data_IF_304833437430
#
_entry.id   IF_304833437430
#
_cell.length_a   1.000
_cell.length_b   1.000
_cell.length_c   1.000
_cell.angle_alpha   90.00
_cell.angle_beta   90.00
_cell.angle_gamma   90.00
#
_symmetry.space_group_name_H-M   'P 1'
#
loop_
_entity.id
_entity.type
_entity.pdbx_description
1 polymer ?
#
# COMPACT_ATOMS: atom_id res chain seq x y z
N UNK A 1 19.80 -10.17 13.10
CA UNK A 1 18.98 -10.19 11.85
C UNK A 1 18.89 -8.74 11.53
N UNK A 2 19.72 -8.64 9.94
CA UNK A 2 19.82 -6.95 9.32
C UNK A 2 18.69 -6.88 8.93
N UNK A 3 18.49 -5.34 8.75
CA UNK A 3 17.52 -4.30 8.08
C UNK A 3 17.20 -5.41 6.16
N UNK A 4 17.84 -5.52 6.06
CA UNK A 4 17.56 -6.13 4.98
C UNK A 4 17.20 -7.66 4.81
N UNK A 5 17.03 -8.22 6.02
CA UNK A 5 16.67 -9.51 5.90
C UNK A 5 15.30 -10.02 5.90
N UNK A 6 14.19 -8.54 5.53
CA UNK A 6 12.99 -8.83 5.26
C UNK A 6 12.83 -8.51 3.86
N UNK A 7 13.59 -8.39 3.29
CA UNK A 7 13.26 -7.53 1.65
C UNK A 7 13.34 -8.99 1.07
N UNK A 8 12.21 -10.07 0.72
CA UNK A 8 12.67 -10.95 -0.21
C UNK A 8 12.29 -10.47 -1.40
N UNK A 9 13.32 -11.01 -2.46
CA UNK A 9 13.23 -11.09 -3.95
C UNK A 9 14.10 -10.12 -4.58
N UNK A 10 14.43 -9.31 -3.79
CA UNK A 10 14.53 -7.83 -3.85
C UNK A 10 15.99 -7.54 -4.11
N UNK A 11 17.27 -8.69 -4.28
CA UNK A 11 18.46 -8.16 -4.01
C UNK A 11 19.11 -7.03 -4.93
N UNK A 12 18.54 -7.55 -5.96
CA UNK A 12 19.42 -5.98 -7.18
C UNK A 12 18.91 -4.82 -6.04
N UNK A 13 18.09 -4.80 -5.59
CA UNK A 13 17.62 -3.32 -5.37
C UNK A 13 18.26 -3.16 -3.96
N UNK A 14 18.74 -4.17 -2.50
CA UNK A 14 19.35 -4.01 -1.64
C UNK A 14 20.78 -3.73 -1.84
N UNK A 15 21.58 -4.55 -2.77
CA UNK A 15 22.79 -4.30 -3.81
C UNK A 15 23.32 -2.58 -3.87
N UNK A 16 22.07 -2.05 -4.58
CA UNK A 16 22.32 -0.67 -4.59
C UNK A 16 22.31 0.19 -3.70
N UNK A 17 21.34 -0.07 -2.73
CA UNK A 17 20.83 0.84 -1.08
C UNK A 17 22.33 0.73 0.04
N UNK A 18 22.44 -0.93 -0.30
CA UNK A 18 23.78 -1.32 0.50
C UNK A 18 25.04 -0.65 -0.50
N UNK A 19 25.71 -0.30 -1.42
CA UNK A 19 26.56 0.29 -1.84
C UNK A 19 26.77 1.68 -1.45
N UNK A 20 25.19 2.37 -1.65
CA UNK A 20 24.91 3.64 -1.56
C UNK A 20 25.29 4.10 0.04
N UNK A 21 24.91 3.14 1.00
CA UNK A 21 25.19 3.49 2.30
C UNK A 21 26.49 3.16 2.93
N UNK A 22 27.49 2.87 2.52
CA UNK A 22 28.58 2.46 2.21
C UNK A 22 29.60 3.63 2.23
N UNK A 23 29.32 4.47 0.92
CA UNK A 23 29.43 5.30 -0.11
C UNK A 23 29.36 6.68 1.01
N UNK A 24 30.34 7.67 1.16
CA UNK A 24 29.86 8.82 1.18
C UNK A 24 29.02 9.98 0.01
N UNK A 25 28.45 10.24 0.94
CA UNK A 25 27.55 11.81 -0.07
C UNK A 25 28.68 12.57 -0.65
N UNK A 26 29.07 12.34 -1.53
CA UNK A 26 29.20 13.04 -2.66
C UNK A 26 29.18 14.57 -2.72
N UNK A 27 30.11 15.50 -2.61
CA UNK A 27 29.59 17.06 -3.12
C UNK A 27 29.18 17.04 -4.37
N UNK A 28 28.41 17.97 -4.67
CA UNK A 28 27.65 17.90 -6.27
C UNK A 28 27.86 17.19 -6.95
N UNK A 29 29.49 17.65 -7.41
CA UNK A 29 30.05 17.71 -8.37
C UNK A 29 30.17 16.09 -9.43
N UNK A 30 30.13 14.69 -8.81
CA UNK A 30 30.90 13.74 -9.15
C UNK A 30 29.09 12.76 -9.09
N UNK A 31 28.97 12.83 -10.23
CA UNK A 31 28.22 11.95 -11.24
C UNK A 31 28.34 10.33 -10.69
N UNK A 32 29.36 10.41 -10.81
CA UNK A 32 29.99 8.60 -10.31
C UNK A 32 29.59 7.75 -8.83
N UNK A 33 29.32 8.51 -7.68
CA UNK A 33 29.11 8.11 -6.96
C UNK A 33 27.59 7.12 -6.55
N UNK A 34 28.09 6.00 -5.81
CA UNK A 34 26.98 5.52 -5.82
C UNK A 34 25.82 6.04 -4.57
N UNK A 35 26.39 6.93 -3.89
CA UNK A 35 25.18 7.56 -2.98
C UNK A 35 24.90 9.01 -3.43
N UNK A 36 23.73 9.55 -3.56
CA UNK A 36 22.94 10.13 -4.06
C UNK A 36 22.07 11.12 -3.03
N UNK A 37 21.40 12.41 -2.54
CA UNK A 37 20.93 12.71 -1.77
C UNK A 37 18.88 12.45 -2.01
N UNK A 38 18.89 11.95 -3.34
CA UNK A 38 17.42 12.05 -3.50
C UNK A 38 16.84 10.52 -4.52
N UNK A 39 16.08 10.08 -3.71
CA UNK A 39 16.33 8.27 -4.56
C UNK A 39 14.41 8.39 -4.71
N UNK A 40 14.11 7.54 -5.60
CA UNK A 40 12.61 7.57 -5.93
C UNK A 40 12.82 5.63 -5.76
N UNK A 41 12.20 5.04 -4.94
CA UNK A 41 11.79 3.73 -4.94
C UNK A 41 10.59 3.31 -5.74
N UNK A 42 10.21 2.91 -6.71
CA UNK A 42 9.61 1.86 -7.36
C UNK A 42 8.78 0.46 -7.36
N UNK A 43 7.69 0.44 -7.62
CA UNK A 43 7.50 -0.74 -7.79
C UNK A 43 5.65 -1.40 -7.43
N UNK A 44 5.49 -1.91 -7.67
CA UNK A 44 4.04 -2.05 -7.69
C UNK A 44 3.49 -2.43 -6.15
N UNK A 45 2.08 -1.84 -5.81
CA UNK A 45 1.88 -2.17 -4.73
C UNK A 45 2.04 -3.38 -3.63
N UNK A 46 2.69 -3.30 -2.45
CA UNK A 46 2.64 -4.22 -2.17
C UNK A 46 4.07 -5.42 -2.30
N UNK A 47 4.85 -4.25 -3.09
CA UNK A 47 6.36 -4.78 -3.55
C UNK A 47 7.72 -4.81 -2.19
N UNK A 48 7.16 -4.06 -1.04
CA UNK A 48 7.82 -3.90 -0.38
C UNK A 48 8.39 -2.30 0.08
N UNK A 49 8.23 -1.55 -1.14
CA UNK A 49 8.63 -0.22 -1.63
C UNK A 49 8.66 0.83 0.06
N UNK A 50 7.73 0.20 1.13
CA UNK A 50 8.18 1.43 1.93
C UNK A 50 9.28 0.25 2.75
N UNK A 51 9.25 -0.49 2.88
CA UNK A 51 10.24 -1.47 4.07
C UNK A 51 11.89 -1.32 3.39
N UNK A 52 11.74 -1.66 2.07
CA UNK A 52 13.34 -0.86 1.51
C UNK A 52 13.70 0.38 1.63
N UNK A 53 12.77 0.90 1.59
CA UNK A 53 12.95 2.77 1.99
C UNK A 53 13.45 2.59 3.72
N UNK A 54 12.63 2.39 4.83
CA UNK A 54 12.92 2.29 6.03
C UNK A 54 14.38 1.51 6.05
N UNK A 55 14.33 0.56 5.80
CA UNK A 55 15.76 -0.06 5.62
C UNK A 55 17.00 0.59 4.97
N UNK A 56 16.60 1.13 4.20
CA UNK A 56 18.10 1.80 3.60
C UNK A 56 18.04 3.40 4.54
N UNK A 57 16.79 3.87 5.24
CA UNK A 57 16.71 4.98 6.14
C UNK A 57 17.71 4.64 7.57
N UNK A 58 17.01 3.27 7.95
CA UNK A 58 18.20 2.33 9.31
C UNK A 58 19.87 2.10 8.69
N UNK A 59 19.89 1.60 7.32
CA UNK A 59 21.44 1.26 7.23
C UNK A 59 22.32 2.92 7.37
N UNK A 60 21.67 4.58 6.80
CA UNK A 60 22.07 5.83 7.14
C UNK A 60 22.63 6.11 8.51
N UNK A 61 21.26 6.03 9.49
CA UNK A 61 21.21 6.27 10.37
C UNK A 61 21.79 5.33 12.07
N UNK A 62 22.52 4.10 11.19
CA UNK A 62 22.58 3.08 12.63
C UNK A 62 24.09 2.91 12.10
N UNK A 63 24.66 3.19 13.39
CA UNK A 63 26.52 3.09 13.92
C UNK A 63 26.83 1.98 12.45
N UNK A 64 26.10 0.71 13.01
CA UNK A 64 26.29 -0.53 12.05
C UNK A 64 25.82 -0.83 10.85
N UNK A 65 25.55 -0.05 9.97
CA UNK A 65 24.76 0.11 8.73
C UNK A 65 23.37 -0.94 8.85
N UNK A 66 23.01 -0.80 9.65
CA UNK A 66 21.54 -1.33 9.52
C UNK A 66 21.43 -2.59 10.30
N UNK A 67 22.11 -2.85 11.57
CA UNK A 67 22.42 -4.05 12.35
C UNK A 67 20.93 -4.75 12.58
N UNK A 68 19.65 -3.74 13.03
CA UNK A 68 18.50 -4.27 12.66
C UNK A 68 18.41 -4.28 14.48
N UNK A 69 18.93 -4.95 15.31
CA UNK A 69 19.04 -4.40 16.56
C UNK A 69 19.16 -3.54 17.84
N UNK A 70 19.75 -2.56 17.00
CA UNK A 70 20.05 -1.56 18.17
C UNK A 70 18.93 -0.52 18.57
N UNK A 71 19.15 0.25 19.43
CA UNK A 71 18.57 1.49 19.40
C UNK A 71 17.77 2.39 18.36
N UNK A 72 18.91 2.63 17.38
CA UNK A 72 18.81 3.44 16.23
C UNK A 72 17.80 2.67 15.16
N UNK A 73 17.88 1.44 15.27
CA UNK A 73 17.39 0.58 13.98
C UNK A 73 15.61 -0.14 14.37
N UNK A 74 15.77 -0.34 15.95
CA UNK A 74 14.68 -0.30 16.49
C UNK A 74 13.54 1.31 16.50
N UNK A 75 14.02 2.31 16.72
CA UNK A 75 13.34 3.97 16.63
C UNK A 75 13.11 4.04 14.73
N UNK A 76 13.58 3.55 13.71
CA UNK A 76 13.53 3.54 12.77
C UNK A 76 12.38 3.05 12.20
N UNK A 77 12.22 1.80 12.65
CA UNK A 77 11.14 0.56 12.51
C UNK A 77 9.63 1.06 13.05
N UNK A 78 10.27 1.52 14.40
CA UNK A 78 8.92 2.77 14.88
C UNK A 78 8.93 3.98 13.89
N UNK A 79 9.29 4.48 13.45
CA UNK A 79 9.16 5.72 12.93
C UNK A 79 9.26 7.11 13.79
N UNK A 80 10.08 6.83 14.80
CA UNK A 80 10.08 7.68 15.74
C UNK A 80 11.96 8.11 16.03
N UNK A 81 12.68 7.45 15.15
CA UNK A 81 14.20 8.76 15.07
C UNK A 81 14.31 9.76 15.18
N UNK A 82 14.71 10.74 16.31
CA UNK A 82 15.32 11.70 15.68
C UNK A 82 15.25 12.55 14.41
N UNK A 83 16.06 11.81 14.15
CA UNK A 83 16.82 12.34 12.52
C UNK A 83 16.04 11.94 11.14
N UNK A 84 14.93 11.09 11.80
CA UNK A 84 14.00 10.37 10.10
C UNK A 84 12.53 11.29 10.91
N UNK A 85 12.55 11.93 9.31
CA UNK A 85 11.12 12.56 8.87
C UNK A 85 10.48 11.84 8.47
N UNK A 86 9.61 11.32 8.44
CA UNK A 86 8.34 10.41 7.90
C UNK A 86 6.89 11.28 7.28
N UNK A 87 6.43 10.78 5.72
CA UNK A 87 5.22 11.51 5.49
C UNK A 87 4.73 10.47 5.24
N UNK A 88 3.71 10.16 5.46
CA UNK A 88 2.67 9.29 5.24
C UNK A 88 1.40 9.88 5.58
N UNK A 89 0.73 10.21 4.24
CA UNK A 89 -0.83 10.74 4.17
C UNK A 89 -2.01 9.80 4.92
N UNK A 90 -2.75 9.95 5.91
CA UNK A 90 -4.48 9.40 6.19
C UNK A 90 -5.20 9.80 5.17
N UNK A 91 -4.89 10.85 4.17
CA UNK A 91 -5.78 11.74 2.99
C UNK A 91 -5.30 10.57 1.93
N UNK A 92 -6.27 10.74 0.85
CA UNK A 92 -6.48 10.15 0.07
C UNK A 92 -5.36 10.78 -1.17
N UNK A 93 -5.28 12.29 -0.90
CA UNK A 93 -4.22 13.46 -1.39
C UNK A 93 -3.61 13.75 -0.36
N UNK A 94 -1.67 14.37 -0.34
CA UNK A 94 -1.28 14.52 -0.08
C UNK A 94 -0.87 16.01 0.13
N UNK A 95 -1.59 16.71 1.55
CA UNK A 95 -1.62 17.92 1.18
C UNK A 95 -0.35 18.98 1.00
N UNK A 96 -0.34 20.20 0.66
CA UNK A 96 0.42 20.83 0.62
C UNK A 96 1.69 21.43 1.74
N UNK A 97 0.66 21.98 2.64
CA UNK A 97 1.11 21.89 4.35
C UNK A 97 1.82 20.57 4.79
N UNK A 98 1.57 19.88 4.35
CA UNK A 98 2.36 18.38 5.32
C UNK A 98 3.55 18.54 4.54
N UNK A 99 3.67 18.65 2.79
CA UNK A 99 5.12 18.42 2.61
C UNK A 99 5.64 20.02 2.65
N UNK A 100 5.02 20.82 3.44
CA UNK A 100 5.99 22.11 3.67
C UNK A 100 6.15 22.18 5.04
N UNK A 101 5.42 21.68 5.70
CA UNK A 101 6.15 21.15 7.19
C UNK A 101 7.17 20.20 7.55
N UNK A 102 7.44 19.42 5.66
CA UNK A 102 8.39 18.04 5.94
C UNK A 102 9.75 19.01 5.24
N UNK A 103 9.12 19.49 4.60
CA UNK A 103 10.69 20.68 3.37
C UNK A 103 11.19 21.37 5.03
N UNK A 104 10.67 22.39 5.70
CA UNK A 104 11.01 22.86 6.52
C UNK A 104 11.85 21.51 7.72
N UNK A 105 11.42 21.08 8.15
CA UNK A 105 12.06 19.83 9.27
C UNK A 105 13.23 19.33 8.20
N UNK A 106 13.32 19.36 7.16
CA UNK A 106 14.44 18.63 6.18
C UNK A 106 16.25 20.13 6.14
N UNK A 107 15.16 21.15 6.39
CA UNK A 107 16.45 21.81 6.87
C UNK A 107 17.52 22.35 7.78
N UNK A 108 16.79 21.06 9.21
CA UNK A 108 17.69 21.37 10.54
C UNK A 108 18.81 19.92 9.89
N UNK A 109 19.60 20.51 10.76
CA UNK A 109 21.19 19.47 10.71
C UNK A 109 20.61 18.17 11.09
N UNK A 110 21.28 16.97 11.11
CA UNK A 110 21.11 15.52 11.94
C UNK A 110 21.51 16.05 12.97
N UNK A 111 20.96 15.57 14.16
CA UNK A 111 20.84 15.54 15.57
C UNK A 111 22.12 14.67 16.72
N UNK A 112 21.66 13.23 16.53
CA UNK A 112 22.34 11.96 16.44
C UNK A 112 22.82 10.91 15.76
N UNK A 113 22.37 11.27 14.27
CA UNK A 113 23.25 10.27 13.21
C UNK A 113 24.22 11.24 12.41
N UNK A 114 24.73 10.15 11.34
CA UNK A 114 25.20 10.91 10.46
C UNK A 114 24.49 11.48 9.23
N UNK A 115 23.84 11.16 8.98
CA UNK A 115 22.11 11.82 7.86
C UNK A 115 20.84 12.05 8.40
N UNK A 116 20.68 12.69 8.09
CA UNK A 116 19.05 12.85 7.90
C UNK A 116 18.25 12.68 7.08
N UNK A 117 17.25 11.84 7.48
CA UNK A 117 16.25 10.67 5.95
C UNK A 117 15.11 11.02 6.02
N UNK A 118 14.98 12.02 4.97
CA UNK A 118 12.59 12.15 4.41
C UNK A 118 12.42 11.34 3.75
N UNK A 119 11.22 10.27 4.09
CA UNK A 119 10.78 9.29 3.76
C UNK A 119 9.43 9.63 3.33
N UNK A 120 8.87 9.88 1.79
CA UNK A 120 7.61 10.33 1.63
C UNK A 120 6.99 8.65 0.83
N UNK A 121 6.03 8.08 1.95
CA UNK A 121 5.66 6.71 0.92
C UNK A 121 4.35 7.53 0.15
N UNK A 122 3.99 6.88 -0.93
CA UNK A 122 2.59 7.25 -1.43
C UNK A 122 3.01 8.86 -2.14
N UNK A 123 4.04 9.26 -2.61
CA UNK A 123 4.54 10.02 -3.77
C UNK A 123 3.92 10.37 -4.72
N UNK A 124 3.14 9.42 -5.15
CA UNK A 124 1.87 9.29 -6.53
C UNK A 124 0.51 10.36 -6.09
N UNK A 125 0.58 10.63 -4.55
CA UNK A 125 -0.79 10.86 -4.07
C UNK A 125 -0.48 12.46 -3.89
N UNK A 126 0.65 12.83 -4.51
CA UNK A 126 0.93 14.53 -4.44
C UNK A 126 0.46 15.27 -5.82
N UNK A 127 -0.57 15.98 -5.73
CA UNK A 127 -0.63 17.04 -6.79
C UNK A 127 0.19 17.96 -7.50
N UNK A 128 0.09 18.40 -8.77
CA UNK A 128 1.17 18.87 -9.54
C UNK A 128 1.60 20.48 -8.77
N UNK A 129 0.81 20.76 -7.92
CA UNK A 129 0.85 22.24 -6.99
C UNK A 129 1.56 21.61 -5.72
N UNK A 130 1.59 20.34 -5.04
CA UNK A 130 2.13 19.89 -4.02
C UNK A 130 3.59 19.40 -4.46
N UNK A 131 3.94 18.95 -5.37
CA UNK A 131 4.67 18.19 -5.61
C UNK A 131 6.54 19.14 -6.16
N UNK A 132 5.52 20.69 -6.58
CA UNK A 132 6.27 21.72 -7.03
C UNK A 132 7.15 22.30 -5.99
N UNK A 133 6.75 22.27 -5.06
CA UNK A 133 7.11 22.25 -3.62
C UNK A 133 8.55 21.56 -2.54
N UNK A 134 8.75 20.19 -3.31
CA UNK A 134 9.86 19.71 -3.06
C UNK A 134 11.09 19.85 -3.45
N UNK A 135 10.41 20.47 -4.81
CA UNK A 135 11.55 20.21 -5.94
C UNK A 135 12.36 21.28 -5.61
N UNK A 136 12.69 22.62 -4.85
CA UNK A 136 14.04 23.09 -4.44
C UNK A 136 14.63 22.01 -3.09
N UNK A 137 14.10 21.39 -2.50
CA UNK A 137 14.38 20.61 -1.59
C UNK A 137 15.43 19.76 -2.12
N UNK A 138 14.68 19.39 -3.50
CA UNK A 138 15.22 18.33 -4.29
C UNK A 138 16.57 18.39 -4.61
N UNK A 139 16.86 19.58 -5.45
CA UNK A 139 17.72 20.38 -5.70
C UNK A 139 19.18 20.85 -5.25
N UNK A 140 18.80 21.21 -4.33
CA UNK A 140 19.92 21.84 -3.12
C UNK A 140 19.14 21.43 -2.04
N UNK A 141 19.36 19.88 -1.17
CA UNK A 141 19.39 20.20 0.11
C UNK A 141 20.26 19.90 1.04
N UNK A 142 20.05 20.45 2.29
CA UNK A 142 21.04 20.41 3.20
C UNK A 142 22.10 19.48 3.21
N UNK A 143 23.45 19.70 3.81
CA UNK A 143 24.07 18.53 4.00
C UNK A 143 23.80 17.84 4.79
N UNK A 144 24.25 16.47 4.27
CA UNK A 144 23.91 15.46 4.90
C UNK A 144 22.72 14.80 5.07
N UNK A 145 21.76 15.67 4.00
CA UNK A 145 20.18 15.39 4.02
C UNK A 145 20.02 14.09 3.03
N UNK A 146 19.26 13.05 3.03
CA UNK A 146 18.83 12.08 2.31
C UNK A 146 17.41 12.02 1.88
N UNK A 147 16.97 12.16 0.88
CA UNK A 147 15.26 12.18 0.67
C UNK A 147 15.22 10.91 -0.32
N UNK A 148 13.92 10.24 0.26
CA UNK A 148 13.52 9.02 0.01
C UNK A 148 11.94 8.89 -0.43
N UNK A 149 11.36 9.22 -1.59
CA UNK A 149 10.31 9.09 -2.33
C UNK A 149 9.77 7.39 -2.73
N UNK A 150 8.60 7.13 -2.24
CA UNK A 150 8.06 5.93 -2.57
C UNK A 150 6.62 5.93 -3.83
N UNK A 151 6.88 5.17 -4.96
CA UNK A 151 5.82 5.59 -5.84
C UNK A 151 5.54 4.19 -6.77
N UNK A 152 4.15 3.89 -7.25
CA UNK A 152 4.03 2.72 -7.78
C UNK A 152 4.59 2.52 -9.30
N UNK A 153 4.84 3.51 -9.55
CA UNK A 153 5.80 3.63 -11.10
C UNK A 153 6.22 5.43 -11.11
N UNK A 154 7.63 5.63 -11.69
CA UNK A 154 8.13 6.72 -12.30
C UNK A 154 7.17 7.44 -12.95
N UNK A 155 5.98 6.91 -13.75
CA UNK A 155 5.28 7.84 -14.45
C UNK A 155 4.09 8.43 -13.71
N UNK A 156 3.99 7.58 -12.51
CA UNK A 156 3.05 8.65 -11.61
C UNK A 156 3.43 10.09 -10.76
N UNK A 157 4.97 10.04 -11.00
CA UNK A 157 5.26 11.32 -10.75
C UNK A 157 5.96 12.62 -11.87
N UNK A 158 5.59 13.98 -11.25
CA UNK A 158 6.00 14.91 -12.66
C UNK A 158 7.61 14.51 -13.15
N UNK A 159 7.67 14.97 -14.18
CA UNK A 159 8.98 15.11 -15.27
C UNK A 159 9.96 15.87 -14.18
N UNK A 160 9.72 16.57 -13.50
CA UNK A 160 10.42 17.73 -12.60
C UNK A 160 10.86 17.03 -11.93
N UNK A 161 10.39 16.40 -10.81
CA UNK A 161 10.78 15.38 -10.05
C UNK A 161 11.90 14.19 -10.27
N UNK A 162 11.19 13.30 -11.41
CA UNK A 162 12.01 12.39 -11.84
C UNK A 162 13.60 12.62 -12.64
N UNK A 163 13.50 13.87 -12.95
CA UNK A 163 14.75 14.39 -13.22
C UNK A 163 16.21 14.37 -12.24
N UNK A 164 15.38 14.46 -11.00
CA UNK A 164 16.14 14.64 -9.33
C UNK A 164 16.87 13.77 -8.67
N UNK A 165 16.06 12.63 -8.98
CA UNK A 165 15.62 11.53 -8.10
C UNK A 165 16.76 10.62 -8.93
N UNK A 166 17.46 9.39 -8.17
CA UNK A 166 18.02 8.12 -8.77
C UNK A 166 16.66 7.11 -8.11
N UNK A 167 16.33 6.81 -9.30
CA UNK A 167 15.15 5.71 -9.38
C UNK A 167 15.91 3.95 -9.06
N UNK A 168 15.48 2.87 -7.95
CA UNK A 168 15.38 1.88 -7.68
C UNK A 168 14.19 1.33 -7.65
N UNK A 169 13.69 0.45 -8.86
CA UNK A 169 13.13 -0.36 -9.13
C UNK A 169 12.81 -1.94 -8.43
N UNK A 170 11.74 -2.17 -7.54
CA UNK A 170 11.30 -3.59 -7.07
C UNK A 170 10.50 -4.08 -8.09
N UNK A 171 11.02 -5.39 -7.74
CA UNK A 171 9.87 -6.55 -8.88
C UNK A 171 8.93 -6.74 -7.67
N UNK A 172 7.99 -7.86 -8.40
CA UNK A 172 7.29 -8.21 -7.70
C UNK A 172 7.92 -9.98 -7.52
N UNK A 173 7.62 -9.59 -5.83
CA UNK A 173 7.95 -11.12 -5.48
C UNK A 173 7.76 -12.16 -6.03
N UNK A 174 8.53 -13.98 -6.12
CA UNK A 174 7.57 -14.91 -6.57
C UNK A 174 6.23 -15.03 -5.38
N UNK A 175 5.65 -16.28 -6.14
CA UNK A 175 4.86 -16.46 -4.70
C UNK A 175 5.64 -17.39 -3.62
N UNK A 176 6.40 -17.84 -4.07
CA UNK A 176 7.49 -18.83 -3.35
C UNK A 176 8.27 -18.14 -2.28
N UNK A 177 8.41 -17.06 -2.53
CA UNK A 177 9.35 -16.08 -2.01
C UNK A 177 8.43 -15.70 -0.62
N UNK A 178 7.34 -14.82 -1.14
CA UNK A 178 6.31 -14.44 -0.18
C UNK A 178 5.65 -15.25 0.69
N UNK A 179 5.71 -16.73 0.20
CA UNK A 179 5.33 -18.09 1.15
C UNK A 179 6.54 -17.93 2.32
N UNK A 180 7.79 -18.04 2.17
CA UNK A 180 8.63 -18.56 2.79
C UNK A 180 9.07 -17.50 3.79
N UNK A 181 8.74 -16.12 3.52
CA UNK A 181 8.70 -14.66 4.08
C UNK A 181 7.81 -14.79 5.18
N UNK A 182 6.50 -15.41 5.17
CA UNK A 182 4.80 -15.60 5.80
C UNK A 182 5.82 -16.74 6.92
N UNK A 183 5.78 -17.89 6.48
CA UNK A 183 6.51 -18.74 7.36
C UNK A 183 7.32 -18.09 8.37
N UNK A 184 8.98 -17.77 7.89
CA UNK A 184 9.45 -17.29 8.89
C UNK A 184 8.98 -16.22 9.56
N UNK A 185 8.74 -15.22 9.29
CA UNK A 185 8.22 -13.95 9.98
C UNK A 185 6.98 -14.59 11.04
N UNK A 186 5.75 -15.20 10.57
CA UNK A 186 4.55 -15.13 11.46
C UNK A 186 4.28 -16.41 11.65
N UNK A 187 5.35 -17.38 11.42
CA UNK A 187 4.89 -18.55 12.15
C UNK A 187 3.70 -19.61 11.55
N UNK A 188 2.99 -19.33 10.11
CA UNK A 188 2.07 -20.13 9.82
C UNK A 188 2.99 -21.19 9.17
N UNK A 189 1.93 -22.36 8.82
CA UNK A 189 1.87 -23.73 8.16
C UNK A 189 2.44 -23.29 6.65
N UNK A 190 3.59 -23.97 5.81
CA UNK A 190 3.42 -23.45 4.82
C UNK A 190 2.59 -23.47 3.55
N UNK A 191 1.54 -24.52 3.62
CA UNK A 191 0.49 -24.62 2.73
C UNK A 191 -0.62 -23.54 3.09
N UNK A 192 -0.54 -22.87 4.14
CA UNK A 192 -1.70 -21.40 4.68
C UNK A 192 -1.11 -20.56 3.68
N UNK A 193 0.50 -20.03 4.32
CA UNK A 193 1.72 -18.94 3.34
C UNK A 193 1.21 -19.06 2.00
N UNK A 194 1.92 -19.87 1.30
CA UNK A 194 1.62 -20.06 -0.31
C UNK A 194 0.37 -20.16 -0.60
N UNK A 195 -1.02 -20.85 0.06
CA UNK A 195 -2.27 -19.78 -0.63
C UNK A 195 -2.60 -18.41 -0.25
N UNK A 196 -1.88 -18.01 1.26
CA UNK A 196 -2.43 -16.23 0.91
C UNK A 196 -1.56 -15.83 0.21
N UNK A 197 -0.19 -15.72 -0.48
CA UNK A 197 0.80 -15.62 -1.13
C UNK A 197 0.17 -15.15 -2.55
N UNK A 198 -0.27 -16.65 -2.88
CA UNK A 198 -1.25 -16.73 -4.50
C UNK A 198 -2.00 -15.90 -4.44
N UNK A 199 -3.02 -15.78 -3.29
CA UNK A 199 -4.32 -15.43 -3.40
C UNK A 199 -4.13 -13.28 -3.17
N UNK A 200 -3.04 -13.04 -2.33
CA UNK A 200 -2.80 -11.75 -2.48
C UNK A 200 -1.65 -11.67 -3.58
N UNK A 201 -1.83 -12.20 -4.74
CA UNK A 201 -0.80 -11.84 -6.03
C UNK A 201 0.69 -11.52 -5.73
N UNK A 202 1.70 -11.99 -4.57
CA UNK A 202 2.53 -11.70 -3.99
C UNK A 202 2.66 -10.24 -3.50
N UNK A 203 1.51 -9.62 -2.88
CA UNK A 203 1.33 -8.28 -2.02
C UNK A 203 1.57 -8.65 -0.48
N UNK A 204 2.97 -8.38 0.08
CA UNK A 204 3.11 -9.38 1.29
C UNK A 204 2.21 -8.93 2.52
N UNK A 205 2.03 -7.18 2.40
CA UNK A 205 1.25 -7.00 3.44
C UNK A 205 -0.50 -7.27 3.51
N UNK A 206 -0.74 -7.68 2.34
CA UNK A 206 -1.82 -8.89 2.14
C UNK A 206 -2.05 -10.09 2.37
N UNK A 207 -0.49 -10.84 1.65
CA UNK A 207 -0.45 -12.18 2.09
C UNK A 207 -0.42 -12.63 3.97
N UNK A 208 0.35 -11.64 4.26
CA UNK A 208 0.41 -11.67 5.89
C UNK A 208 -0.81 -11.70 6.39
N UNK A 209 -2.02 -10.35 6.21
CA UNK A 209 -3.28 -10.32 6.36
C UNK A 209 -4.07 -12.02 6.56
N UNK A 210 -3.99 -12.11 5.11
CA UNK A 210 -4.61 -13.27 4.54
C UNK A 210 -4.54 -14.53 5.31
N UNK A 211 -2.79 -14.78 5.76
CA UNK A 211 -2.77 -16.23 6.49
C UNK A 211 -2.61 -15.92 7.98
N UNK A 212 -2.60 -14.61 8.76
CA UNK A 212 -3.04 -14.33 10.06
C UNK A 212 -3.96 -14.08 10.90
N UNK A 213 -5.28 -13.89 9.87
CA UNK A 213 -6.51 -13.59 10.02
C UNK A 213 -7.53 -14.42 9.46
N UNK A 214 -7.77 -15.78 9.69
CA UNK A 214 -8.99 -16.33 9.35
C UNK A 214 -10.44 -15.37 8.36
N UNK A 215 -10.94 -14.29 9.61
CA UNK A 215 -12.05 -13.53 8.78
C UNK A 215 -11.64 -12.59 7.58
N UNK A 216 -10.25 -12.20 7.15
CA UNK A 216 -10.24 -11.56 6.37
C UNK A 216 -9.91 -12.65 5.22
N UNK A 217 -9.47 -13.76 5.17
CA UNK A 217 -9.47 -14.90 4.28
C UNK A 217 -10.82 -15.25 3.68
N UNK A 218 -11.83 -15.56 4.69
CA UNK A 218 -13.40 -15.77 4.16
C UNK A 218 -14.06 -14.54 4.11
N UNK A 219 -13.86 -13.12 3.92
CA UNK A 219 -14.37 -12.03 3.33
C UNK A 219 -14.05 -12.07 1.86
N UNK A 220 -12.68 -12.60 1.72
CA UNK A 220 -12.13 -13.19 0.04
C UNK A 220 -12.79 -13.99 -0.49
N UNK A 221 -13.01 -15.09 -0.08
CA UNK A 221 -13.26 -16.12 -0.35
C UNK A 221 -15.14 -15.79 -0.43
N UNK A 222 -15.81 -15.05 0.35
CA UNK A 222 -17.04 -14.82 0.17
C UNK A 222 -17.22 -13.98 -1.16
N UNK A 223 -16.31 -13.06 -1.64
CA UNK A 223 -15.97 -11.93 -2.43
C UNK A 223 -15.96 -12.73 -3.72
N UNK A 224 -15.14 -14.00 -3.87
CA UNK A 224 -15.34 -14.83 -5.05
C UNK A 224 -16.10 -15.47 -5.54
N UNK A 225 -16.78 -16.06 -4.42
CA UNK A 225 -17.95 -16.25 -4.73
C UNK A 225 -19.35 -16.20 -5.09
N UNK A 226 -19.47 -14.72 -4.55
CA UNK A 226 -20.43 -13.74 -4.74
C UNK A 226 -20.44 -13.82 -6.42
N UNK A 227 -19.07 -12.92 -7.13
CA UNK A 227 -18.91 -13.01 -8.42
C UNK A 227 -19.27 -13.81 -9.20
N UNK A 228 -18.80 -15.16 -8.62
CA UNK A 228 -18.83 -16.37 -9.84
C UNK A 228 -20.63 -17.03 -9.95
N UNK A 229 -21.13 -16.26 -9.03
CA UNK A 229 -22.73 -17.01 -8.63
C UNK A 229 -23.99 -15.70 -9.47
N UNK A 230 -23.02 -14.61 -9.80
CA UNK A 230 -24.14 -13.79 -10.84
C UNK A 230 -24.46 -13.72 -11.85
N UNK A 231 -25.76 -14.52 -11.86
CA UNK A 231 -26.48 -14.85 -13.34
C UNK A 231 -27.57 -13.68 -14.04
N UNK A 232 -28.10 -12.68 -12.54
CA UNK A 232 -29.09 -11.82 -12.85
C UNK A 232 -28.50 -10.32 -12.72
N UNK A 233 -29.18 -9.49 -13.13
CA UNK A 233 -29.10 -7.72 -12.58
C UNK A 233 -29.69 -7.55 -10.88
N UNK A 234 -30.70 -8.49 -10.76
CA UNK A 234 -30.86 -8.54 -9.08
C UNK A 234 -29.68 -8.94 -8.40
N UNK A 235 -29.23 -10.37 -8.92
CA UNK A 235 -27.86 -10.91 -7.80
C UNK A 235 -26.67 -9.65 -8.05
N UNK A 236 -26.67 -8.98 -9.01
CA UNK A 236 -25.64 -8.28 -9.21
C UNK A 236 -25.91 -6.95 -8.38
N UNK A 237 -26.86 -6.09 -8.10
CA UNK A 237 -27.28 -5.71 -7.59
C UNK A 237 -26.94 -5.20 -5.71
N UNK A 238 -27.50 -7.02 -5.64
CA UNK A 238 -27.10 -7.42 -3.97
C UNK A 238 -25.53 -7.71 -3.68
N UNK A 239 -25.17 -8.39 -5.02
CA UNK A 239 -23.61 -8.79 -4.50
C UNK A 239 -22.94 -7.37 -4.41
N UNK A 240 -22.90 -6.61 -5.34
CA UNK A 240 -22.51 -4.57 -5.08
C UNK A 240 -22.78 -4.52 -3.62
N UNK A 241 -23.81 -4.38 -3.12
CA UNK A 241 -24.34 -4.01 -1.63
C UNK A 241 -23.55 -5.11 -0.89
N UNK A 242 -23.02 -6.26 -0.72
CA UNK A 242 -22.69 -7.03 0.25
C UNK A 242 -21.13 -6.99 -0.06
N UNK A 243 -20.39 -6.56 -1.48
CA UNK A 243 -18.92 -6.15 -1.24
C UNK A 243 -18.30 -5.29 -0.85
N UNK A 244 -19.34 -3.85 -0.80
CA UNK A 244 -19.48 -2.73 -0.35
C UNK A 244 -19.54 -2.97 1.81
N UNK A 245 -20.29 -4.06 1.90
CA UNK A 245 -20.60 -3.65 3.32
C UNK A 245 -19.24 -4.50 4.13
N UNK A 246 -18.52 -5.64 3.07
CA UNK A 246 -17.62 -6.44 3.37
C UNK A 246 -15.91 -5.40 3.48
N UNK A 247 -16.25 -4.43 2.47
CA UNK A 247 -15.17 -3.35 2.46
C UNK A 247 -15.49 -2.77 3.32
N UNK A 248 -16.41 -2.02 3.88
CA UNK A 248 -16.78 -1.30 5.25
C UNK A 248 -16.17 -2.32 6.94
N UNK A 249 -16.95 -3.08 6.51
CA UNK A 249 -16.37 -4.05 7.67
C UNK A 249 -14.85 -4.00 8.01
N UNK A 250 -14.38 -4.47 6.64
CA UNK A 250 -12.59 -4.68 6.87
C UNK A 250 -11.93 -3.34 7.28
N UNK A 251 -12.56 -2.51 6.75
CA UNK A 251 -12.61 -0.80 7.22
C UNK A 251 -12.45 -0.47 8.83
N UNK A 252 -13.67 -0.95 9.16
CA UNK A 252 -13.37 -0.90 10.68
C UNK A 252 -12.57 -1.63 11.84
N UNK A 253 -12.23 -3.23 11.01
CA UNK A 253 -11.38 -3.85 11.77
C UNK A 253 -10.28 -3.29 11.76
N UNK A 254 -9.62 -2.66 10.84
CA UNK A 254 -8.58 -1.84 10.52
C UNK A 254 -8.24 -0.89 11.27
N UNK A 255 -9.26 -0.38 11.92
CA UNK A 255 -9.37 1.07 12.46
C UNK A 255 -9.71 1.32 13.92
N UNK A 256 -10.73 0.80 13.95
CA UNK A 256 -11.68 1.01 15.30
C UNK A 256 -10.88 0.65 16.84
N UNK A 257 -9.47 -0.35 16.86
CA UNK A 257 -8.76 -0.52 17.74
C UNK A 257 -7.59 0.79 18.04
N UNK A 258 -7.15 1.11 17.11
CA UNK A 258 -6.78 2.16 17.05
C UNK A 258 -7.32 3.39 17.36
N UNK A 259 -8.01 4.02 16.92
CA UNK A 259 -9.04 5.09 16.90
C UNK A 259 -9.43 4.83 17.99
N UNK A 260 -10.07 4.27 19.43
CA UNK A 260 -10.28 4.06 20.13
C UNK A 260 -8.88 4.27 21.47
N UNK A 261 -7.94 3.50 21.12
CA UNK A 261 -6.57 3.65 21.54
C UNK A 261 -5.95 5.10 21.49
N UNK A 262 -6.46 6.17 20.68
CA UNK A 262 -6.04 7.47 20.35
C UNK A 262 -6.83 8.58 20.92
N UNK A 263 -7.90 8.08 20.90
CA UNK A 263 -9.11 9.02 21.94
C UNK A 263 -8.94 8.85 23.30
N UNK A 264 -8.71 7.59 23.87
CA UNK A 264 -8.20 7.33 25.10
C UNK A 264 -7.21 7.63 25.99
N UNK A 265 -5.93 8.28 25.04
CA UNK A 265 -4.88 8.49 25.47
C UNK A 265 -4.89 9.94 24.74
N UNK A 266 -5.33 10.68 23.74
CA UNK A 266 -6.07 12.00 24.25
C UNK A 266 -6.83 12.72 24.83
N UNK A 267 -8.08 11.71 25.84
CA UNK A 267 -8.32 12.09 27.03
C UNK A 267 -7.71 12.21 27.93
N UNK A 268 -6.99 11.14 28.07
CA UNK A 268 -5.68 10.58 29.73
C UNK A 268 -5.07 12.39 29.06
N UNK A 269 -4.15 13.00 27.96
CA UNK A 269 -3.54 13.92 27.81
C UNK A 269 -4.12 15.06 28.70
N UNK A 270 -5.60 14.95 28.32
CA UNK A 270 -6.41 16.34 28.62
C UNK A 270 -6.61 16.30 30.16
N UNK A 271 -6.24 14.95 31.07
CA UNK A 271 -6.56 14.66 32.20
C UNK A 271 -8.30 14.72 32.79
N UNK A 272 -9.15 14.08 31.63
CA UNK A 272 -10.25 13.98 31.43
C UNK A 272 -10.05 12.27 32.01
N UNK A 273 -11.48 12.09 33.03
CA UNK A 273 -11.81 10.77 32.86
C UNK A 273 -11.97 9.82 32.18
N UNK A 274 -12.01 8.56 32.40
CA UNK A 274 -12.94 7.64 32.06
C UNK A 274 -14.42 8.21 32.03
N UNK A 275 -15.45 8.47 31.55
CA UNK A 275 -16.90 8.42 31.19
C UNK A 275 -17.16 10.13 31.37
N UNK A 276 -15.94 10.86 32.07
CA UNK A 276 -16.65 12.19 31.65
C UNK A 276 -16.98 13.22 31.02
N UNK A 277 -17.53 13.86 31.26
CA UNK A 277 -18.05 15.34 29.77
C UNK A 277 -16.60 15.55 29.32
N UNK A 278 -16.46 15.79 28.25
CA UNK A 278 -15.28 16.70 27.67
C UNK A 278 -15.73 18.27 27.60
N UNK A 279 -14.75 19.28 28.18
CA UNK A 279 -14.97 20.41 28.55
C UNK A 279 -14.93 21.31 27.32
N UNK A 280 -15.92 22.27 27.40
CA UNK A 280 -16.08 23.30 25.93
C UNK A 280 -14.70 23.62 25.40
N UNK A 281 -13.73 24.06 26.42
CA UNK A 281 -12.39 24.43 26.01
C UNK A 281 -11.58 23.32 25.02
N UNK A 282 -11.64 21.91 25.58
CA UNK A 282 -11.33 20.92 24.80
C UNK A 282 -11.93 20.32 23.69
N UNK A 283 -12.83 20.47 23.39
CA UNK A 283 -13.95 19.99 22.28
C UNK A 283 -13.45 20.27 21.10
N UNK A 284 -12.33 21.27 20.40
CA UNK A 284 -12.18 21.40 19.29
C UNK A 284 -11.10 20.29 18.88
N UNK A 285 -9.88 20.33 20.06
CA UNK A 285 -8.98 19.04 19.82
C UNK A 285 -9.42 17.43 19.93
N UNK A 286 -10.53 17.16 20.29
CA UNK A 286 -10.93 15.93 19.90
C UNK A 286 -11.95 16.25 19.11
N UNK A 287 -12.54 16.99 18.22
CA UNK A 287 -13.16 16.77 16.66
C UNK A 287 -12.17 16.90 16.01
N UNK A 288 -11.18 17.30 15.97
CA UNK A 288 -9.88 17.44 15.25
C UNK A 288 -9.36 15.89 15.06
N UNK A 289 -9.42 15.08 16.15
CA UNK A 289 -8.88 13.69 16.02
C UNK A 289 -10.37 12.74 15.28
N UNK A 290 -11.54 12.78 15.68
CA UNK A 290 -12.62 12.47 14.91
C UNK A 290 -12.72 12.72 13.45
N UNK A 291 -12.32 13.57 12.82
CA UNK A 291 -12.16 14.53 11.90
C UNK A 291 -11.07 13.59 10.78
N UNK A 292 -10.18 13.50 12.07
CA UNK A 292 -8.96 12.95 11.53
C UNK A 292 -9.29 11.24 11.04
N UNK A 293 -9.70 10.39 12.16
CA UNK A 293 -10.26 9.45 12.50
C UNK A 293 -11.27 9.30 11.21
N UNK A 294 -12.01 9.55 11.17
CA UNK A 294 -13.23 9.84 10.01
C UNK A 294 -12.60 9.74 8.79
N UNK A 295 -11.43 10.62 7.99
CA UNK A 295 -10.64 10.42 6.68
C UNK A 295 -9.67 9.01 6.88
N UNK A 296 -9.56 8.75 7.75
CA UNK A 296 -9.15 7.68 7.88
C UNK A 296 -9.49 6.29 7.53
N UNK A 297 -10.98 6.48 7.68
CA UNK A 297 -12.06 5.11 7.42
C UNK A 297 -12.20 5.44 6.23
N UNK A 298 -12.46 6.37 5.44
CA UNK A 298 -12.50 6.73 4.05
C UNK A 298 -11.43 6.13 3.48
N UNK A 299 -10.52 6.59 3.64
CA UNK A 299 -9.39 5.74 2.94
C UNK A 299 -9.37 4.57 2.88
N UNK A 300 -9.47 3.89 4.21
CA UNK A 300 -9.50 2.54 4.16
C UNK A 300 -10.32 1.82 3.74
N UNK A 301 -11.62 2.13 3.76
CA UNK A 301 -12.79 1.57 2.99
C UNK A 301 -12.42 1.87 1.15
N UNK A 302 -11.90 2.93 0.80
CA UNK A 302 -11.64 2.65 -0.60
C UNK A 302 -10.41 2.12 -1.14
N UNK A 303 -9.66 1.62 0.16
CA UNK A 303 -8.12 0.52 -0.09
C UNK A 303 -9.08 -0.95 0.05
N UNK A 304 -9.61 -1.16 0.97
CA UNK A 304 -10.94 -2.74 0.48
C UNK A 304 -11.57 -2.46 -0.65
N UNK A 305 -12.45 -1.67 -1.06
CA UNK A 305 -12.95 -1.36 -2.53
C UNK A 305 -11.73 -2.28 -3.41
N UNK A 306 -10.94 -1.55 -3.41
CA UNK A 306 -9.71 -1.66 -4.55
C UNK A 306 -9.27 -3.24 -4.50
N UNK A 307 -9.21 -3.40 -3.56
CA UNK A 307 -9.05 -5.13 -3.08
C UNK A 307 -10.03 -5.34 -3.48
N UNK A 308 -11.25 -5.54 -3.34
CA UNK A 308 -12.00 -6.52 -4.13
C UNK A 308 -12.31 -6.31 -5.55
N UNK A 309 -11.66 -5.31 -6.18
CA UNK A 309 -11.78 -5.19 -7.86
C UNK A 309 -10.47 -5.73 -8.33
N UNK A 310 -9.47 -5.92 -7.34
CA UNK A 310 -8.29 -6.58 -7.57
C UNK A 310 -8.77 -7.98 -7.33
N UNK A 311 -9.42 -8.89 -6.72
CA UNK A 311 -10.00 -9.94 -6.44
C UNK A 311 -10.63 -10.42 -7.31
N UNK A 312 -11.64 -9.55 -7.93
CA UNK A 312 -12.29 -9.81 -9.14
C UNK A 312 -11.76 -9.78 -10.33
N UNK A 313 -10.75 -9.23 -10.04
CA UNK A 313 -9.73 -8.96 -11.57
C UNK A 313 -8.68 -10.49 -11.73
N UNK A 314 -8.58 -11.17 -10.29
CA UNK A 314 -7.99 -12.37 -10.40
C UNK A 314 -8.57 -13.40 -10.85
N UNK A 315 -10.09 -13.30 -10.60
CA UNK A 315 -11.07 -14.20 -11.31
C UNK A 315 -11.65 -13.82 -12.61
N UNK A 316 -11.64 -13.13 -12.85
CA UNK A 316 -11.61 -12.83 -14.26
C UNK A 316 -10.52 -13.10 -15.61
N UNK A 317 -9.27 -13.17 -14.65
CA UNK A 317 -8.02 -13.99 -15.10
C UNK A 317 -8.00 -14.97 -15.59
N UNK A 318 -8.07 -15.61 -14.49
CA UNK A 318 -7.82 -17.20 -14.55
C UNK A 318 -9.35 -17.84 -15.08
N UNK A 319 -10.20 -16.91 -15.56
CA UNK A 319 -11.30 -17.69 -16.26
C UNK A 319 -10.98 -17.40 -17.69
N UNK A 320 -10.60 -16.01 -17.92
CA UNK A 320 -9.61 -15.81 -19.19
C UNK A 320 -8.64 -17.15 -19.78
N UNK A 321 -7.81 -17.31 -18.57
CA UNK A 321 -6.60 -18.76 -19.34
C UNK A 321 -7.32 -19.81 -18.92
N UNK A 322 -8.26 -20.21 -18.70
CA UNK A 322 -8.92 -21.53 -19.09
C UNK A 322 -9.64 -21.32 -20.40
N UNK A 323 -9.97 -20.25 -20.66
CA UNK A 323 -10.68 -20.02 -22.39
C UNK A 323 -9.88 -20.18 -23.30
N UNK A 324 -8.44 -19.30 -23.25
CA UNK A 324 -7.23 -19.40 -23.84
C UNK A 324 -6.50 -21.17 -23.50
N UNK A 325 -6.81 -21.70 -22.81
CA UNK A 325 -6.14 -23.14 -22.96
C UNK A 325 -4.58 -22.85 -22.05
N UNK A 326 -4.24 -21.91 -21.62
CA UNK A 326 -3.06 -21.32 -21.15
C UNK A 326 -2.87 -22.02 -19.78
N UNK A 327 -2.18 -23.35 -19.73
CA UNK A 327 -1.61 -24.23 -18.54
C UNK A 327 -0.73 -23.94 -17.43
N UNK A 328 -0.85 -22.36 -17.08
CA UNK A 328 -0.16 -22.00 -15.86
C UNK A 328 -1.00 -21.80 -14.72
N UNK A 329 -0.23 -21.83 -13.42
CA UNK A 329 -1.35 -21.90 -12.31
C UNK A 329 -2.47 -20.86 -12.16
N UNK A 330 -3.59 -21.18 -11.44
CA UNK A 330 -4.40 -20.61 -11.51
C UNK A 330 -4.37 -19.57 -9.99
N UNK A 331 -5.04 -18.47 -9.27
CA UNK A 331 -4.90 -17.92 -8.47
C UNK A 331 -5.90 -18.44 -7.63
N UNK A 332 -6.87 -18.68 -8.15
CA UNK A 332 -8.18 -19.04 -7.28
C UNK A 332 -8.49 -20.95 -7.80
N UNK A 333 -7.59 -21.72 -7.16
CA UNK A 333 -7.39 -22.75 -7.45
C UNK A 333 -8.41 -23.84 -6.83
N UNK A 334 -8.72 -22.77 -5.15
CA UNK A 334 -9.91 -23.38 -4.43
C UNK A 334 -11.38 -23.41 -5.56
N UNK A 335 -11.33 -22.75 -6.42
CA UNK A 335 -12.99 -22.77 -7.26
C UNK A 335 -12.47 -22.75 -8.88
N UNK A 336 -12.00 -23.95 -9.08
CA UNK A 336 -11.29 -24.45 -10.51
C UNK A 336 -12.42 -24.98 -11.12
N UNK A 337 -13.67 -25.61 -10.84
CA UNK A 337 -14.86 -26.05 -11.31
C UNK A 337 -16.06 -24.83 -11.25
N UNK A 338 -16.04 -23.99 -10.56
CA UNK A 338 -16.80 -22.99 -10.92
C UNK A 338 -16.33 -22.01 -11.82
N UNK A 339 -14.59 -21.72 -11.64
CA UNK A 339 -14.02 -21.12 -12.71
C UNK A 339 -14.09 -21.74 -14.25
N UNK A 340 -13.89 -22.90 -14.38
CA UNK A 340 -14.23 -23.60 -15.16
C UNK A 340 -16.08 -23.35 -16.32
N UNK A 341 -16.79 -23.10 -15.75
CA UNK A 341 -18.18 -23.28 -15.61
C UNK A 341 -18.48 -21.71 -15.93
N UNK A 342 -18.05 -20.81 -15.46
CA UNK A 342 -17.58 -19.57 -15.57
C UNK A 342 -17.19 -19.03 -16.93
N UNK A 343 -16.03 -19.64 -17.40
CA UNK A 343 -15.28 -20.00 -18.69
C UNK A 343 -16.16 -20.67 -19.95
N UNK A 344 -16.87 -21.50 -19.34
CA UNK A 344 -17.87 -22.13 -20.57
C UNK A 344 -19.19 -21.47 -21.06
N UNK A 345 -19.20 -20.33 -20.09
CA UNK A 345 -20.72 -19.62 -20.09
C UNK A 345 -20.90 -18.44 -20.45
N UNK A 346 -19.08 -18.26 -20.93
CA UNK A 346 -19.13 -16.66 -21.73
C UNK A 346 -18.15 -16.71 -22.67
N UNK A 347 -18.08 -15.68 -23.36
CA UNK A 347 -16.39 -15.73 -24.37
C UNK A 347 -15.34 -14.85 -23.82
N UNK A 348 -14.63 -14.82 -24.64
CA UNK A 348 -12.71 -14.16 -24.08
C UNK A 348 -12.99 -13.00 -23.94
N UNK A 349 -13.97 -12.04 -25.49
CA UNK A 349 -14.21 -10.76 -25.37
C UNK A 349 -15.82 -10.17 -24.53
N UNK A 350 -16.30 -10.83 -23.80
CA UNK A 350 -17.07 -10.66 -22.50
C UNK A 350 -16.49 -10.93 -21.09
N UNK A 351 -15.16 -11.49 -20.92
CA UNK A 351 -14.39 -11.87 -20.30
C UNK A 351 -13.58 -10.50 -20.13
N UNK A 352 -12.94 -9.36 -21.16
CA UNK A 352 -11.78 -9.00 -21.74
C UNK A 352 -12.87 -7.40 -21.08
N UNK A 353 -14.00 -7.55 -21.76
CA UNK A 353 -14.56 -6.39 -21.67
C UNK A 353 -15.40 -6.25 -20.04
N UNK A 354 -15.31 -7.27 -19.47
CA UNK A 354 -15.78 -7.03 -17.79
C UNK A 354 -14.22 -6.93 -17.36
N UNK A 355 -13.27 -6.72 -17.42
CA UNK A 355 -11.68 -6.78 -16.84
C UNK A 355 -11.22 -5.07 -17.12
N UNK A 356 -11.95 -4.77 -18.20
CA UNK A 356 -12.08 -3.24 -18.35
C UNK A 356 -12.75 -2.59 -17.69
N UNK A 357 -14.12 -3.15 -17.67
CA UNK A 357 -15.23 -2.41 -16.41
C UNK A 357 -14.48 -2.04 -15.26
N UNK A 358 -13.57 -3.47 -14.69
CA UNK A 358 -13.32 -3.31 -13.44
C UNK A 358 -12.04 -2.39 -13.13
N UNK A 359 -11.59 -1.86 -14.34
CA UNK A 359 -10.33 -0.86 -14.36
C UNK A 359 -11.55 0.54 -14.23
N UNK A 360 -12.68 0.73 -14.94
CA UNK A 360 -13.31 1.38 -15.40
C UNK A 360 -13.85 2.07 -13.62
N UNK A 361 -14.26 1.21 -13.06
CA UNK A 361 -15.26 1.18 -11.80
C UNK A 361 -14.16 1.73 -10.89
N UNK A 362 -12.35 1.25 -11.29
CA UNK A 362 -11.37 2.04 -9.96
C UNK A 362 -11.10 3.37 -10.37
N UNK A 363 -11.17 3.77 -11.57
CA UNK A 363 -11.29 4.90 -11.91
C UNK A 363 -12.27 6.09 -11.26
N UNK A 364 -13.45 5.43 -11.38
CA UNK A 364 -14.92 5.98 -11.28
C UNK A 364 -14.75 6.52 -9.48
N UNK A 365 -13.93 5.65 -8.73
CA UNK A 365 -14.12 5.42 -7.13
C UNK A 365 -12.92 6.23 -6.94
N UNK A 366 -11.71 6.37 -7.77
CA UNK A 366 -10.62 7.68 -7.71
C UNK A 366 -11.13 8.70 -7.33
N UNK A 367 -11.50 8.83 -8.82
CA UNK A 367 -12.66 10.49 -8.97
C UNK A 367 -13.80 10.60 -8.06
N UNK A 368 -13.70 10.30 -7.24
CA UNK A 368 -14.98 10.29 -6.00
C UNK A 368 -16.77 9.91 -6.05
N UNK A 369 -16.68 9.41 -7.35
CA UNK A 369 -17.85 8.59 -7.78
C UNK A 369 -18.45 8.06 -6.95
N UNK A 370 -19.80 7.82 -6.02
CA UNK A 370 -20.26 6.74 -5.56
C UNK A 370 -19.75 5.46 -5.38
N UNK A 371 -19.55 4.71 -4.46
CA UNK A 371 -18.78 3.48 -4.71
C UNK A 371 -19.69 2.18 -5.05
N UNK A 372 -21.29 2.59 -4.59
CA UNK A 372 -22.33 1.59 -5.23
C UNK A 372 -23.00 2.02 -6.03
N UNK A 373 -22.32 3.05 -6.78
CA UNK A 373 -22.91 3.47 -8.39
C UNK A 373 -21.93 2.61 -9.14
N UNK A 374 -20.79 2.97 -8.45
CA UNK A 374 -19.34 2.50 -9.66
C UNK A 374 -19.46 0.74 -9.70
N UNK A 375 -19.45 -0.05 -8.10
CA UNK A 375 -19.55 -1.52 -8.04
C UNK A 375 -21.07 -2.06 -8.54
N UNK A 376 -22.30 -1.33 -8.73
CA UNK A 376 -23.59 -1.95 -9.20
C UNK A 376 -23.06 -1.83 -10.53
N UNK A 377 -22.79 -0.84 -11.36
CA UNK A 377 -22.98 -0.59 -12.59
C UNK A 377 -21.86 -2.18 -13.49
N UNK A 378 -20.35 -1.88 -12.78
CA UNK A 378 -19.62 -3.00 -13.33
C UNK A 378 -20.24 -4.42 -13.03
N UNK A 379 -21.27 -4.72 -12.13
CA UNK A 379 -21.50 -6.54 -12.01
C UNK A 379 -22.52 -6.83 -12.54
N UNK A 380 -23.55 -5.33 -12.95
CA UNK A 380 -24.68 -5.84 -13.79
C UNK A 380 -23.82 -5.40 -15.16
N UNK A 381 -23.35 -5.14 -15.55
CA UNK A 381 -22.08 -5.22 -16.58
C UNK A 381 -21.55 -6.91 -16.65
N UNK A 382 -21.00 -7.68 -16.06
CA UNK A 382 -20.31 -8.28 -15.68
C UNK A 382 -21.85 -9.89 -15.56
N UNK A 383 -22.72 -9.53 -15.24
CA UNK A 383 -24.05 -9.98 -15.63
C UNK A 383 -23.89 -10.25 -16.87
N UNK A 384 -24.50 -9.45 -17.48
CA UNK A 384 -24.65 -9.95 -18.84
C UNK A 384 -23.74 -10.29 -19.93
N UNK A 385 -23.85 -11.66 -19.99
CA UNK A 385 -23.92 -12.22 -20.48
C UNK A 385 -24.79 -12.57 -21.41
N UNK A 386 -25.30 -12.50 -22.81
CA UNK A 386 -26.09 -12.63 -23.51
C UNK A 386 -25.64 -14.43 -23.91
N UNK A 387 -27.01 -14.85 -23.80
CA UNK A 387 -27.02 -16.39 -24.12
C UNK A 387 -27.07 -16.26 -25.35
N UNK A 388 -26.17 -16.15 -26.35
CA UNK A 388 -26.75 -16.01 -28.11
C UNK A 388 -27.80 -16.72 -28.09
N UNK A 389 -28.79 -15.88 -28.87
CA UNK A 389 -30.24 -17.09 -29.25
C UNK A 389 -29.97 -17.76 -30.29
#
# INVERSE_FOLDING_TARGET
MSVWDELVGQQEAIDIFRAASQAELASATSHDSAMTHSWLVTGPPGSGRSNLAYAFAASLLCRNGGCGTCSDCKQVAARTHPDLATLTTERVIISIDEVRALVQSSQYSPAVSRYRVIVIEDADRMAERTSNVLLKALEEPPERTVWILCAPSEADLIPTIRSRVRSVRLRVPSVPDVADLIVARDGVDAVTAERAARHAQSHIGMAHRLATNPEAAARREETVRLVLNIMTVREAVLAAARMIEIATDDAKAITEERDGVELEQLRRSMGIAEGDAIPVNLRSQVKGLEEQQKRRATRSLRDGLDRILVDLLSVYRDVLRLQLGVSDELINVEFESELRAAAAARSSEDTLATMEAIGEARERIDANVAPALAMEALLIRASRSEVPA
#
